data_IF_448942954972
#
_entry.id   IF_448942954972
#
_cell.length_a   1.000
_cell.length_b   1.000
_cell.length_c   1.000
_cell.angle_alpha   90.00
_cell.angle_beta   90.00
_cell.angle_gamma   90.00
#
_symmetry.space_group_name_H-M   'P 1'
#
loop_
_entity.id
_entity.type
_entity.pdbx_description
1 polymer ?
#
# COMPACT_ATOMS: atom_id res chain seq x y z
N UNK A 1 -1.76 17.07 4.62
CA UNK A 1 -2.96 16.21 4.22
C UNK A 1 -2.85 15.43 5.42
N UNK A 2 -4.64 15.26 5.72
CA UNK A 2 -4.58 14.74 6.69
C UNK A 2 -5.89 12.99 6.10
N UNK A 3 -6.35 12.13 6.77
CA UNK A 3 -7.26 11.03 6.59
C UNK A 3 -8.78 11.80 6.70
N UNK A 4 -9.09 12.41 5.86
CA UNK A 4 -10.70 12.86 6.82
C UNK A 4 -12.01 12.04 7.75
N UNK A 5 -11.49 11.02 8.52
CA UNK A 5 -12.33 9.80 9.26
C UNK A 5 -11.50 9.20 9.67
N UNK A 6 -11.92 8.95 11.11
CA UNK A 6 -11.09 7.84 11.58
C UNK A 6 -10.43 6.85 11.34
N UNK A 7 -9.50 6.40 11.26
CA UNK A 7 -8.52 5.46 11.21
C UNK A 7 -9.50 3.95 11.00
N UNK A 8 -10.52 3.96 11.99
CA UNK A 8 -11.00 2.72 12.46
C UNK A 8 -12.25 2.44 11.29
N UNK A 9 -12.59 3.29 10.44
CA UNK A 9 -13.31 3.60 9.52
C UNK A 9 -13.01 3.22 7.94
N UNK A 10 -13.20 2.10 7.78
CA UNK A 10 -12.78 1.98 6.52
C UNK A 10 -13.31 2.00 5.13
N UNK A 11 -12.56 1.41 4.12
CA UNK A 11 -12.85 2.29 2.46
C UNK A 11 -13.84 1.11 1.80
N UNK A 12 -15.46 1.83 1.96
CA UNK A 12 -16.46 0.59 1.83
C UNK A 12 -16.80 0.48 -0.30
N UNK A 13 -16.02 1.56 -0.84
CA UNK A 13 -16.11 1.85 -2.38
C UNK A 13 -15.47 2.81 -2.41
N UNK A 14 -14.51 2.35 -3.49
CA UNK A 14 -13.02 3.14 -4.00
C UNK A 14 -13.27 3.94 -5.19
N UNK A 15 -12.29 4.98 -5.14
CA UNK A 15 -12.58 5.75 -6.42
C UNK A 15 -12.43 4.51 -7.55
N UNK A 16 -12.97 5.15 -8.91
CA UNK A 16 -12.89 4.69 -10.17
C UNK A 16 -13.68 3.22 -10.25
N UNK A 17 -14.09 2.46 -8.97
CA UNK A 17 -15.21 1.87 -8.73
C UNK A 17 -16.43 1.66 -9.73
N UNK A 18 -16.96 0.74 -10.23
CA UNK A 18 -18.14 0.65 -11.15
C UNK A 18 -19.41 0.49 -10.27
N UNK A 19 -20.19 0.88 -10.33
CA UNK A 19 -21.52 0.19 -9.91
C UNK A 19 -22.20 -0.61 -10.75
N UNK A 20 -23.10 -1.54 -10.43
CA UNK A 20 -23.99 -2.52 -11.20
C UNK A 20 -24.30 -1.98 -12.72
N UNK A 21 -24.72 -0.94 -12.80
CA UNK A 21 -24.99 -0.25 -13.86
C UNK A 21 -24.01 0.42 -14.73
N UNK A 22 -22.78 0.20 -14.31
CA UNK A 22 -21.80 0.55 -15.30
C UNK A 22 -21.12 2.01 -14.85
N UNK A 23 -21.69 2.66 -14.04
CA UNK A 23 -21.39 4.21 -13.91
C UNK A 23 -19.79 3.96 -13.00
N UNK A 24 -19.20 4.96 -13.13
CA UNK A 24 -17.95 4.82 -12.75
C UNK A 24 -18.07 5.26 -11.29
N UNK A 25 -17.50 5.20 -9.99
CA UNK A 25 -17.50 6.12 -8.91
C UNK A 25 -16.58 7.35 -9.10
N UNK A 26 -16.83 8.36 -8.62
CA UNK A 26 -15.88 9.53 -8.79
C UNK A 26 -14.49 10.02 -7.01
N UNK A 27 -15.27 9.13 -6.55
CA UNK A 27 -15.01 9.53 -5.16
C UNK A 27 -14.54 8.37 -4.12
N UNK A 28 -14.37 8.60 -2.79
CA UNK A 28 -13.90 7.26 -2.33
C UNK A 28 -14.64 7.65 -0.98
N UNK A 29 -15.59 5.88 -0.41
CA UNK A 29 -16.74 6.06 0.41
C UNK A 29 -15.70 5.43 1.80
N UNK A 30 -15.88 6.26 2.56
CA UNK A 30 -15.63 5.50 3.87
C UNK A 30 -16.79 5.30 5.05
N UNK A 31 -16.81 3.90 5.28
CA UNK A 31 -17.71 3.43 6.23
C UNK A 31 -17.50 2.19 6.88
N UNK A 32 -18.17 2.52 7.99
CA UNK A 32 -18.10 1.06 9.25
C UNK A 32 -20.02 0.91 9.72
N UNK A 33 -20.30 1.39 8.95
CA UNK A 33 -21.97 1.36 9.27
C UNK A 33 -22.76 2.25 9.94
N UNK A 34 -22.16 3.06 10.98
CA UNK A 34 -22.52 4.30 11.76
C UNK A 34 -22.46 5.55 11.08
N UNK A 35 -23.04 6.51 11.53
CA UNK A 35 -23.12 8.01 11.26
C UNK A 35 -22.12 8.52 12.64
N UNK A 36 -22.07 9.99 12.40
CA UNK A 36 -21.60 10.51 13.47
C UNK A 36 -19.89 11.01 13.73
N UNK A 37 -19.34 9.97 12.34
CA UNK A 37 -18.04 10.28 12.65
C UNK A 37 -17.49 11.68 12.51
N UNK A 38 -16.47 11.95 13.22
CA UNK A 38 -16.04 13.54 12.85
C UNK A 38 -15.08 13.02 11.62
N UNK A 39 -15.71 14.57 10.25
CA UNK A 39 -15.32 14.60 9.18
C UNK A 39 -14.51 15.81 9.24
N UNK A 40 -12.85 15.52 8.81
CA UNK A 40 -11.90 16.75 8.71
C UNK A 40 -11.41 17.06 7.31
N UNK A 41 -11.06 18.38 7.36
CA UNK A 41 -10.62 18.77 5.69
C UNK A 41 -9.07 17.79 5.56
N UNK A 42 -9.17 17.51 4.38
CA UNK A 42 -7.83 16.22 3.75
C UNK A 42 -6.41 17.38 3.76
N UNK A 43 -6.80 19.28 3.43
CA UNK A 43 -5.94 19.77 3.32
C UNK A 43 -6.03 21.30 3.67
N UNK A 44 -5.40 22.00 3.61
CA UNK A 44 -5.65 23.70 3.80
C UNK A 44 -6.27 24.04 2.99
N UNK A 45 -7.44 25.13 2.94
CA UNK A 45 -8.17 25.66 2.29
C UNK A 45 -9.26 26.96 2.48
N UNK A 46 -10.18 26.66 1.62
CA UNK A 46 -11.61 28.12 1.92
C UNK A 46 -12.37 27.22 1.69
N UNK A 47 -13.62 27.03 2.47
CA UNK A 47 -14.89 26.33 2.06
C UNK A 47 -15.67 27.18 0.87
N UNK A 48 -15.59 26.48 -0.17
CA UNK A 48 -16.68 27.11 -1.05
C UNK A 48 -17.89 26.76 -1.62
N UNK A 49 -18.55 25.82 -0.42
CA UNK A 49 -19.85 25.08 -0.18
C UNK A 49 -20.01 24.77 0.83
N UNK A 50 -21.13 25.11 1.78
CA UNK A 50 -21.44 24.30 2.91
C UNK A 50 -23.20 23.93 2.76
N UNK A 51 -23.86 23.01 3.01
CA UNK A 51 -25.37 22.71 2.63
C UNK A 51 -25.85 21.52 1.94
N UNK A 52 -26.78 21.91 1.61
CA UNK A 52 -27.41 20.65 0.38
C UNK A 52 -27.73 21.69 -1.12
N UNK A 53 -27.43 21.02 -2.10
CA UNK A 53 -28.02 21.19 -3.36
C UNK A 53 -26.31 22.08 -3.96
N UNK A 54 -25.63 22.09 -3.32
CA UNK A 54 -23.76 22.29 -3.99
C UNK A 54 -23.74 21.94 -5.45
N UNK A 55 -22.62 21.13 -5.40
CA UNK A 55 -21.97 19.90 -6.72
C UNK A 55 -23.49 19.14 -7.11
N UNK A 56 -24.78 19.06 -6.80
CA UNK A 56 -25.49 18.24 -7.17
C UNK A 56 -26.26 17.68 -5.95
N UNK A 57 -27.80 17.48 -5.70
CA UNK A 57 -28.38 16.88 -4.51
C UNK A 57 -27.81 15.44 -4.41
N UNK A 58 -27.26 14.67 -5.46
CA UNK A 58 -27.19 13.43 -5.28
C UNK A 58 -25.98 13.19 -4.08
N UNK A 59 -25.24 14.20 -3.43
CA UNK A 59 -24.57 13.46 -2.34
C UNK A 59 -25.00 14.47 -1.12
N UNK A 60 -25.91 15.21 -0.74
CA UNK A 60 -27.11 15.38 0.61
C UNK A 60 -26.33 16.90 0.66
N UNK A 61 -26.28 16.94 1.60
CA UNK A 61 -25.43 17.58 2.93
C UNK A 61 -23.50 17.92 2.46
N UNK A 62 -23.38 18.83 2.27
CA UNK A 62 -21.73 18.76 1.76
C UNK A 62 -21.19 19.87 2.05
N UNK A 63 -19.50 19.39 2.27
CA UNK A 63 -18.62 20.76 2.39
C UNK A 63 -17.87 20.47 0.70
N UNK A 64 -17.36 21.46 0.60
CA UNK A 64 -16.50 21.62 -0.34
C UNK A 64 -15.35 22.86 0.03
N UNK A 65 -14.13 22.08 -0.20
CA UNK A 65 -12.94 22.83 0.66
C UNK A 65 -12.24 23.50 -0.80
N UNK A 66 -11.71 24.43 -1.34
CA UNK A 66 -10.67 24.95 -2.20
C UNK A 66 -9.37 25.03 -1.59
N UNK A 67 -8.37 24.10 -2.83
CA UNK A 67 -7.29 24.21 -1.55
C UNK A 67 -5.89 24.29 -3.18
N UNK A 68 -4.66 24.92 -2.63
CA UNK A 68 -3.45 24.74 -3.36
C UNK A 68 -2.66 23.75 -3.01
N UNK A 69 -2.47 22.73 -4.08
CA UNK A 69 -2.03 21.14 -3.47
C UNK A 69 -0.63 21.31 -4.57
N UNK A 70 0.25 21.21 -4.81
CA UNK A 70 1.40 21.14 -5.34
C UNK A 70 1.13 21.68 -6.74
N UNK A 71 0.90 22.97 -6.15
CA UNK A 71 0.90 24.18 -7.36
C UNK A 71 -0.53 24.13 -7.99
N UNK A 72 -1.38 23.48 -7.66
CA UNK A 72 -2.39 23.10 -9.01
C UNK A 72 -4.27 23.15 -7.37
N UNK A 73 -4.74 23.75 -7.89
CA UNK A 73 -5.68 23.88 -7.56
C UNK A 73 -6.89 22.97 -7.73
N UNK A 74 -7.19 22.62 -6.40
CA UNK A 74 -8.06 21.37 -5.71
C UNK A 74 -9.44 21.40 -5.33
N UNK A 75 -10.74 20.93 -5.56
CA UNK A 75 -11.51 21.10 -4.63
C UNK A 75 -12.06 19.78 -4.11
N UNK A 76 -11.85 19.80 -3.10
CA UNK A 76 -12.59 18.56 -2.24
C UNK A 76 -13.65 18.63 -1.25
N UNK A 77 -14.51 17.78 -2.19
CA UNK A 77 -15.90 17.42 -1.54
C UNK A 77 -15.92 16.79 -0.48
N UNK A 78 -16.60 17.11 0.85
CA UNK A 78 -17.17 15.92 1.88
C UNK A 78 -18.76 15.55 1.87
N UNK A 79 -18.92 14.78 1.00
CA UNK A 79 -20.65 14.58 0.88
C UNK A 79 -21.14 13.57 1.83
N UNK A 80 -22.19 13.79 1.89
CA UNK A 80 -23.16 12.63 2.93
C UNK A 80 -22.95 13.24 4.46
N UNK A 81 -22.90 14.28 4.97
CA UNK A 81 -22.85 15.05 6.31
C UNK A 81 -24.32 15.35 6.88
N UNK A 82 -24.05 14.74 7.93
CA UNK A 82 -25.46 15.06 8.82
C UNK A 82 -25.05 16.56 9.57
N UNK A 83 -24.15 16.62 10.20
CA UNK A 83 -23.37 17.91 10.13
C UNK A 83 -23.09 19.07 9.39
N UNK A 84 -22.73 20.32 8.95
CA UNK A 84 -21.27 21.00 8.97
C UNK A 84 -21.61 22.13 10.22
N UNK A 85 -19.79 22.38 10.58
CA UNK A 85 -19.72 23.15 11.32
C UNK A 85 -18.52 24.11 10.83
N UNK A 86 -18.63 24.77 9.70
CA UNK A 86 -18.35 25.23 8.67
C UNK A 86 -18.80 26.50 7.47
N UNK A 87 -18.86 27.43 7.61
CA UNK A 87 -19.40 28.22 6.34
C UNK A 87 -18.79 28.76 5.18
N UNK A 88 -19.32 29.23 4.19
CA UNK A 88 -18.94 29.39 3.16
C UNK A 88 -17.93 30.79 3.26
N UNK A 89 -16.63 30.47 2.84
CA UNK A 89 -15.74 31.64 2.72
C UNK A 89 -14.59 31.01 4.29
N UNK A 90 -15.05 30.34 4.91
CA UNK A 90 -14.62 30.23 6.06
C UNK A 90 -12.71 29.49 5.57
N UNK A 91 -12.01 29.89 6.47
CA UNK A 91 -10.31 29.76 5.83
C UNK A 91 -10.43 28.08 7.17
N UNK A 92 -9.66 27.21 6.40
CA UNK A 92 -9.73 25.87 7.15
C UNK A 92 -8.71 25.55 7.25
N UNK A 93 -7.70 24.60 8.17
CA UNK A 93 -6.45 23.90 8.30
C UNK A 93 -6.65 22.43 7.98
N UNK A 94 -5.98 21.53 7.26
CA UNK A 94 -5.84 20.19 7.21
C UNK A 94 -6.00 19.77 8.90
N UNK A 95 -7.24 18.49 8.54
CA UNK A 95 -7.37 18.33 10.22
C UNK A 95 -8.18 18.90 11.22
N UNK A 96 -8.99 20.07 10.59
CA UNK A 96 -9.70 20.71 11.11
C UNK A 96 -11.38 20.08 10.74
N UNK A 97 -11.70 19.74 11.71
CA UNK A 97 -13.58 19.70 11.86
C UNK A 97 -14.48 20.52 10.51
N UNK A 98 -14.68 19.85 9.75
CA UNK A 98 -15.87 20.60 8.79
C UNK A 98 -17.43 19.53 9.57
N UNK A 99 -17.59 18.87 10.06
CA UNK A 99 -18.85 18.32 10.54
C UNK A 99 -18.73 17.02 10.77
N UNK A 100 -20.04 16.18 10.53
CA UNK A 100 -20.13 14.96 10.80
C UNK A 100 -20.22 13.81 9.72
N UNK A 101 -19.73 12.71 9.85
CA UNK A 101 -20.61 12.00 8.57
C UNK A 101 -21.75 11.29 8.88
N UNK A 102 -22.74 11.10 7.59
CA UNK A 102 -24.40 10.86 7.87
C UNK A 102 -24.66 9.97 6.97
N UNK A 103 -25.36 9.90 6.32
CA UNK A 103 -26.25 9.33 4.85
C UNK A 103 -27.45 8.42 5.45
N UNK A 104 -27.35 8.38 6.51
CA UNK A 104 -29.04 6.69 6.52
C UNK A 104 -29.86 7.41 5.48
N UNK A 105 -30.51 6.03 5.09
CA UNK A 105 -31.26 6.26 4.03
C UNK A 105 -32.85 6.95 5.00
N UNK A 106 -33.47 7.68 4.11
CA UNK A 106 -34.39 8.36 4.61
C UNK A 106 -34.65 9.80 5.51
N UNK A 107 -32.76 9.50 5.91
CA UNK A 107 -32.30 11.47 6.33
C UNK A 107 -32.47 12.51 6.05
N UNK A 108 -32.89 13.58 5.92
CA UNK A 108 -32.85 14.73 5.56
C UNK A 108 -31.62 15.25 4.94
N UNK A 109 -31.81 15.44 3.68
CA UNK A 109 -30.56 15.91 2.68
C UNK A 109 -29.44 14.52 2.61
N UNK A 110 -29.66 13.08 3.19
CA UNK A 110 -29.07 12.00 2.66
C UNK A 110 -28.78 11.81 1.18
N UNK A 111 -29.05 12.60 0.36
CA UNK A 111 -28.78 12.37 -1.27
C UNK A 111 -29.15 11.29 -1.77
N UNK A 112 -28.05 10.43 -2.81
CA UNK A 112 -28.46 9.25 -3.29
C UNK A 112 -27.81 8.42 -2.25
N UNK A 113 -27.28 8.70 -0.82
CA UNK A 113 -26.73 7.63 0.02
C UNK A 113 -27.19 6.32 0.13
N UNK A 114 -27.10 5.32 0.03
CA UNK A 114 -27.50 3.97 0.19
C UNK A 114 -27.55 3.21 1.40
N UNK A 115 -26.56 4.04 2.77
CA UNK A 115 -26.40 3.79 3.91
C UNK A 115 -25.55 4.60 4.53
N UNK A 116 -25.28 4.86 5.83
CA UNK A 116 -23.91 5.40 6.74
C UNK A 116 -22.73 5.72 6.09
N UNK A 117 -21.89 6.75 5.49
CA UNK A 117 -20.88 6.53 4.71
C UNK A 117 -20.46 8.16 5.20
N UNK A 118 -19.30 8.29 4.68
CA UNK A 118 -18.35 9.31 4.08
C UNK A 118 -18.05 9.33 2.98
N UNK A 119 -18.55 9.94 1.41
CA UNK A 119 -18.08 10.61 0.25
C UNK A 119 -17.25 11.65 0.29
N UNK A 120 -15.59 11.22 -0.09
CA UNK A 120 -14.92 12.12 -0.67
C UNK A 120 -14.31 11.98 -2.26
N UNK A 121 -14.79 13.30 -2.75
CA UNK A 121 -14.14 13.37 -4.35
C UNK A 121 -13.72 14.48 -4.51
N UNK A 122 -12.78 14.47 -5.27
CA UNK A 122 -11.52 15.42 -5.60
C UNK A 122 -11.64 16.12 -7.03
N UNK A 123 -11.57 17.18 -7.28
CA UNK A 123 -12.24 17.79 -8.58
C UNK A 123 -11.14 18.89 -9.40
N UNK A 124 -12.03 19.37 -10.39
CA UNK A 124 -10.65 20.65 -10.89
C UNK A 124 -11.69 21.68 -11.36
N UNK A 125 -11.75 22.98 -11.14
CA UNK A 125 -12.15 24.22 -11.66
C UNK A 125 -13.63 23.94 -10.84
N UNK A 126 -13.78 23.62 -9.99
CA UNK A 126 -15.71 23.75 -8.98
C UNK A 126 -16.64 22.73 -10.26
N UNK A 127 -15.89 21.92 -10.75
CA UNK A 127 -16.87 21.19 -11.47
C UNK A 127 -16.74 19.83 -11.08
N UNK A 128 -18.28 18.97 -11.47
CA UNK A 128 -18.89 17.99 -10.74
C UNK A 128 -18.67 17.26 -12.16
N UNK A 129 -18.11 17.34 -13.16
CA UNK A 129 -17.55 16.16 -14.11
C UNK A 129 -16.39 15.99 -14.12
N UNK A 130 -15.21 16.71 -13.75
CA UNK A 130 -13.89 16.77 -13.99
C UNK A 130 -13.66 16.14 -12.35
N UNK A 131 -13.37 15.07 -11.91
CA UNK A 131 -12.84 14.22 -11.08
C UNK A 131 -11.21 13.56 -11.11
N UNK A 132 -10.94 13.41 -9.96
CA UNK A 132 -9.44 12.64 -9.94
C UNK A 132 -9.22 11.73 -8.59
N UNK A 133 -8.33 10.88 -8.72
CA UNK A 133 -8.18 9.94 -7.52
C UNK A 133 -8.05 11.10 -6.30
N UNK A 134 -8.88 10.45 -5.22
CA UNK A 134 -8.97 11.40 -4.22
C UNK A 134 -7.97 11.30 -3.26
N UNK A 135 -6.98 9.93 -3.37
CA UNK A 135 -5.91 9.39 -2.64
C UNK A 135 -4.93 10.37 -2.71
N UNK A 136 -4.82 11.41 -4.00
CA UNK A 136 -3.73 12.56 -4.16
C UNK A 136 -3.82 13.39 -3.07
N UNK A 137 -5.06 13.62 -2.37
CA UNK A 137 -4.70 14.31 -1.25
C UNK A 137 -5.38 13.76 0.20
N UNK A 138 -5.69 12.71 0.26
CA UNK A 138 -6.31 11.95 1.30
C UNK A 138 -4.75 11.49 2.02
N UNK A 139 -4.34 11.92 3.06
CA UNK A 139 -3.44 11.36 3.84
C UNK A 139 -3.77 9.69 4.51
N UNK A 140 -3.49 8.76 4.15
CA UNK A 140 -3.83 7.76 4.48
C UNK A 140 -2.84 7.44 6.00
N UNK A 141 -1.35 7.92 5.98
CA UNK A 141 -0.64 8.05 7.29
C UNK A 141 -0.67 9.00 8.09
N UNK A 142 -2.11 9.32 8.82
CA UNK A 142 -2.70 9.44 10.53
C UNK A 142 -2.84 8.18 11.13
N UNK A 143 -1.21 8.25 11.72
CA UNK A 143 -1.15 7.79 12.61
C UNK A 143 -2.33 8.34 13.73
N UNK A 144 -3.18 8.05 14.45
CA UNK A 144 -3.11 8.36 15.87
C UNK A 144 -1.97 8.64 16.51
N UNK A 145 -1.66 10.09 16.73
CA UNK A 145 -0.65 10.20 17.78
C UNK A 145 -0.59 9.22 18.48
N UNK A 146 0.24 8.23 17.99
CA UNK A 146 1.03 7.31 19.06
C UNK A 146 1.99 8.10 19.03
N UNK A 147 2.81 8.49 20.14
CA UNK A 147 3.93 9.43 20.66
C UNK A 147 4.84 8.44 20.11
N UNK A 148 5.75 9.41 19.00
CA UNK A 148 6.73 8.57 18.64
C UNK A 148 7.57 8.35 19.14
N UNK A 149 8.20 7.06 20.00
CA UNK A 149 9.32 6.57 20.95
C UNK A 149 10.34 7.27 20.74
N UNK A 150 11.26 7.82 21.38
CA UNK A 150 12.25 8.52 20.64
C UNK A 150 12.79 7.63 19.99
N UNK A 151 13.57 7.49 18.63
CA UNK A 151 14.47 6.90 17.97
C UNK A 151 15.60 6.26 18.97
N UNK A 152 15.70 4.82 19.28
CA UNK A 152 15.99 3.98 20.02
C UNK A 152 17.55 3.97 20.09
N UNK A 153 18.50 5.05 21.36
CA UNK A 153 19.06 5.26 21.38
C UNK A 153 20.24 3.82 21.02
N UNK A 154 19.99 3.24 21.40
CA UNK A 154 20.38 1.39 20.97
C UNK A 154 19.95 0.76 20.08
N UNK A 155 20.74 -0.29 19.41
CA UNK A 155 20.34 -1.03 18.17
C UNK A 155 18.67 -1.44 18.34
N UNK A 156 17.58 -1.04 17.82
CA UNK A 156 16.43 -1.92 18.14
C UNK A 156 16.51 -3.58 18.06
N UNK A 157 15.99 -4.26 19.06
CA UNK A 157 15.67 -5.15 19.45
C UNK A 157 15.06 -6.45 18.28
N UNK A 158 15.97 -6.64 17.51
CA UNK A 158 15.63 -6.71 16.04
C UNK A 158 14.78 -7.94 16.20
N UNK A 159 14.14 -8.48 15.40
CA UNK A 159 13.72 -9.81 15.37
C UNK A 159 13.62 -10.75 14.33
N UNK A 160 13.67 -9.97 12.95
CA UNK A 160 14.65 -10.57 11.73
C UNK A 160 14.05 -9.35 10.48
N UNK A 161 15.05 -9.38 9.38
CA UNK A 161 14.59 -8.09 8.55
C UNK A 161 14.36 -8.73 7.31
N UNK A 162 13.68 -7.83 6.37
CA UNK A 162 12.90 -8.53 5.06
C UNK A 162 13.31 -7.22 3.85
N UNK A 163 14.30 -8.05 2.43
CA UNK A 163 15.02 -6.81 1.76
C UNK A 163 13.89 -7.80 0.51
N UNK A 164 13.06 -6.34 0.03
CA UNK A 164 12.77 -6.93 -1.52
C UNK A 164 13.29 -5.97 -2.11
N UNK A 165 13.45 -6.69 -3.90
CA UNK A 165 13.87 -6.58 -5.10
C UNK A 165 13.23 -7.06 -6.05
N UNK A 166 12.79 -5.84 -6.73
CA UNK A 166 12.53 -6.38 -7.99
C UNK A 166 13.08 -6.04 -9.42
N UNK A 167 13.62 -7.06 -9.95
CA UNK A 167 14.55 -7.18 -11.15
C UNK A 167 14.13 -6.48 -12.66
N UNK A 168 13.04 -6.30 -12.59
CA UNK A 168 12.27 -5.56 -14.15
C UNK A 168 12.84 -6.91 -15.58
N UNK A 169 12.20 -7.58 -15.15
CA UNK A 169 12.46 -9.10 -15.75
C UNK A 169 12.19 -9.34 -17.13
N UNK A 170 11.81 -8.26 -17.55
CA UNK A 170 11.62 -8.46 -19.50
C UNK A 170 12.39 -6.86 -19.98
N UNK A 171 13.01 -6.10 -19.41
CA UNK A 171 13.14 -4.91 -20.28
C UNK A 171 15.07 -4.79 -20.17
N UNK A 172 15.48 -5.37 -20.90
CA UNK A 172 16.82 -5.12 -21.30
C UNK A 172 17.17 -3.69 -22.19
N UNK A 173 17.24 -2.78 -21.23
CA UNK A 173 17.60 -1.81 -21.83
C UNK A 173 18.77 -0.79 -21.67
N UNK A 174 19.98 -1.90 -21.75
CA UNK A 174 21.56 -1.22 -22.45
C UNK A 174 21.99 -1.09 -20.98
N UNK A 175 21.96 -1.65 -20.06
CA UNK A 175 23.21 -2.36 -18.94
C UNK A 175 23.13 -3.88 -19.86
N UNK A 176 24.63 -3.73 -20.05
CA UNK A 176 24.87 -4.91 -20.72
C UNK A 176 24.89 -6.02 -19.51
N UNK A 177 23.93 -7.07 -20.40
CA UNK A 177 24.30 -8.26 -19.91
C UNK A 177 23.63 -8.64 -18.55
N UNK A 178 22.56 -8.56 -17.80
CA UNK A 178 21.86 -9.60 -16.80
C UNK A 178 22.97 -10.06 -15.83
N UNK A 179 23.93 -10.64 -16.30
CA UNK A 179 25.29 -10.66 -15.71
C UNK A 179 25.68 -9.53 -14.91
N UNK A 180 25.81 -8.49 -14.88
CA UNK A 180 26.45 -7.08 -14.28
C UNK A 180 25.35 -6.85 -13.61
N UNK A 181 23.67 -6.72 -13.69
CA UNK A 181 23.03 -6.45 -12.72
C UNK A 181 22.90 -7.60 -11.71
N UNK A 182 22.75 -8.88 -11.80
CA UNK A 182 22.77 -9.38 -11.37
C UNK A 182 24.20 -9.54 -9.90
N UNK A 183 25.30 -9.40 -10.62
CA UNK A 183 26.39 -9.29 -9.69
C UNK A 183 26.24 -7.68 -8.63
N UNK A 184 25.93 -6.65 -9.20
CA UNK A 184 25.76 -5.10 -8.48
C UNK A 184 24.54 -5.47 -7.28
N UNK A 185 23.64 -6.12 -7.86
CA UNK A 185 22.54 -7.10 -6.83
C UNK A 185 22.86 -8.01 -5.70
N UNK A 186 23.55 -8.38 -5.87
CA UNK A 186 24.38 -9.67 -4.78
C UNK A 186 25.36 -8.70 -3.73
N UNK A 187 26.49 -7.79 -4.84
CA UNK A 187 26.85 -7.27 -3.62
C UNK A 187 26.51 -5.90 -2.71
N UNK A 188 25.26 -5.61 -3.67
CA UNK A 188 24.51 -4.96 -2.75
C UNK A 188 23.17 -5.73 -1.52
N UNK A 189 23.13 -6.74 -1.74
CA UNK A 189 22.46 -7.47 -0.81
C UNK A 189 23.27 -7.76 0.54
N UNK A 190 24.76 -8.05 -0.15
CA UNK A 190 25.56 -8.51 0.53
C UNK A 190 25.92 -7.17 1.75
N UNK A 191 25.69 -5.96 1.24
CA UNK A 191 25.79 -5.10 2.28
C UNK A 191 24.48 -4.59 3.08
N UNK A 192 23.49 -4.88 2.75
CA UNK A 192 22.53 -4.83 3.37
C UNK A 192 21.88 -5.96 4.21
N UNK A 193 22.23 -6.96 4.34
CA UNK A 193 22.57 -8.56 5.24
C UNK A 193 20.64 -8.50 5.80
N UNK A 194 20.08 -8.50 4.97
CA UNK A 194 18.98 -8.94 5.78
C UNK A 194 18.58 -10.71 5.95
N UNK A 195 17.79 -11.12 7.16
CA UNK A 195 17.22 -12.14 6.68
C UNK A 195 16.83 -13.08 5.82
N UNK A 196 16.47 -12.23 4.76
CA UNK A 196 15.20 -13.01 3.91
C UNK A 196 15.30 -11.71 2.94
N UNK A 197 15.59 -12.23 1.69
CA UNK A 197 15.69 -11.23 0.07
C UNK A 197 14.26 -12.39 -0.30
N UNK A 198 13.50 -11.60 -0.45
CA UNK A 198 12.23 -11.63 -1.82
C UNK A 198 12.60 -10.88 -3.27
N UNK A 199 12.98 -11.84 -4.22
CA UNK A 199 12.99 -11.46 -5.21
C UNK A 199 11.85 -11.59 -6.33
N UNK A 200 11.50 -10.16 -7.18
CA UNK A 200 10.28 -10.70 -7.80
C UNK A 200 11.17 -10.42 -9.15
N UNK A 201 10.52 -10.68 -10.43
CA UNK A 201 10.80 -10.62 -12.33
C UNK A 201 12.41 -11.78 -12.08
N UNK A 202 12.96 -12.43 -11.07
CA UNK A 202 13.99 -12.85 -11.77
C UNK A 202 13.90 -14.19 -12.67
N UNK A 203 14.48 -13.61 -13.99
CA UNK A 203 14.08 -14.60 -14.80
C UNK A 203 14.32 -16.04 -14.73
N UNK A 204 13.75 -16.74 -15.58
CA UNK A 204 13.74 -18.66 -14.75
C UNK A 204 15.35 -18.66 -15.30
N UNK A 205 15.98 -18.59 -16.50
CA UNK A 205 16.64 -18.57 -17.41
C UNK A 205 17.99 -18.37 -16.35
N UNK A 206 18.08 -17.35 -15.05
CA UNK A 206 19.04 -16.49 -14.43
C UNK A 206 19.11 -17.08 -12.76
N UNK A 207 17.86 -18.02 -12.73
CA UNK A 207 17.72 -18.17 -11.54
C UNK A 207 18.92 -18.99 -11.00
N UNK A 208 19.60 -20.04 -11.52
CA UNK A 208 20.72 -20.74 -10.69
C UNK A 208 22.29 -20.07 -10.64
N UNK A 209 22.59 -18.80 -11.51
CA UNK A 209 23.64 -17.83 -11.43
C UNK A 209 23.61 -17.03 -10.35
N UNK A 210 22.39 -16.66 -9.84
CA UNK A 210 21.27 -16.10 -8.64
C UNK A 210 21.65 -16.77 -7.66
N UNK A 211 21.27 -17.74 -7.61
CA UNK A 211 21.47 -19.12 -6.33
C UNK A 211 22.76 -19.12 -6.27
N UNK A 212 23.55 -19.64 -6.99
CA UNK A 212 25.41 -19.67 -6.61
C UNK A 212 25.79 -18.40 -5.99
N UNK A 213 25.48 -17.20 -6.97
CA UNK A 213 25.83 -15.79 -5.99
C UNK A 213 25.13 -15.87 -4.68
N UNK A 214 23.68 -15.92 -4.27
CA UNK A 214 23.86 -15.59 -3.24
C UNK A 214 24.52 -16.73 -1.82
N UNK A 215 24.56 -18.27 -2.61
CA UNK A 215 25.41 -19.06 -1.85
C UNK A 215 26.54 -18.51 -1.54
N UNK A 216 27.41 -18.01 -2.39
CA UNK A 216 28.69 -16.80 -1.90
C UNK A 216 28.66 -16.19 -0.95
N UNK A 217 27.86 -15.64 -0.83
CA UNK A 217 27.33 -14.66 0.32
C UNK A 217 26.68 -14.64 1.45
N UNK A 218 26.64 -16.61 1.71
CA UNK A 218 25.49 -17.08 3.05
C UNK A 218 24.55 -17.17 2.62
N UNK A 219 23.64 -17.12 1.50
CA UNK A 219 22.25 -17.34 1.79
C UNK A 219 22.01 -18.42 1.09
N UNK A 220 21.02 -19.28 1.47
CA UNK A 220 20.12 -20.09 0.76
C UNK A 220 19.18 -20.04 -0.26
N UNK A 221 18.38 -20.67 -1.02
CA UNK A 221 17.49 -20.65 -2.00
C UNK A 221 16.26 -21.05 -0.87
N UNK A 222 15.53 -20.43 -0.50
CA UNK A 222 14.47 -21.28 0.50
C UNK A 222 13.25 -21.71 -0.75
N UNK A 223 12.93 -21.42 -1.99
CA UNK A 223 12.26 -21.41 -2.95
C UNK A 223 11.58 -20.25 -3.90
N UNK A 224 10.78 -21.17 -4.57
CA UNK A 224 10.07 -20.01 -5.68
C UNK A 224 9.50 -20.35 -7.36
N UNK A 225 8.85 -20.11 -7.75
CA UNK A 225 8.68 -19.84 -9.29
C UNK A 225 7.90 -18.76 -10.02
N UNK A 226 8.28 -18.97 -10.93
CA UNK A 226 8.27 -18.23 -12.21
C UNK A 226 8.62 -16.40 -11.93
N UNK A 227 9.81 -16.30 -11.53
CA UNK A 227 10.56 -15.16 -11.45
C UNK A 227 10.29 -14.67 -9.65
N UNK A 228 9.15 -15.24 -8.82
CA UNK A 228 9.28 -14.78 -7.32
C UNK A 228 9.73 -15.86 -6.45
N UNK A 229 10.93 -15.43 -5.99
CA UNK A 229 11.73 -16.15 -5.41
C UNK A 229 11.96 -15.69 -3.73
N UNK A 230 12.22 -16.63 -2.85
CA UNK A 230 13.22 -16.47 -1.08
C UNK A 230 14.16 -16.43 -1.47
N UNK A 231 15.01 -16.14 -0.87
CA UNK A 231 16.48 -16.44 -0.17
C UNK A 231 17.24 -15.91 0.99
N UNK A 232 17.50 -17.26 1.59
CA UNK A 232 17.78 -16.95 3.30
C UNK A 232 18.70 -16.69 3.90
N UNK A 233 19.03 -15.82 4.91
CA UNK A 233 20.82 -16.65 4.71
C UNK A 233 21.17 -17.73 5.96
N UNK A 234 21.89 -19.03 5.71
CA UNK A 234 22.19 -19.99 5.61
C UNK A 234 22.03 -20.62 6.90
N UNK A 235 21.69 -19.79 8.34
CA UNK A 235 21.86 -20.17 9.41
C UNK A 235 20.17 -19.49 9.84
N UNK A 236 19.47 -19.20 8.93
CA UNK A 236 18.33 -19.41 9.45
C UNK A 236 17.11 -20.50 8.89
N UNK A 237 16.34 -20.62 9.60
CA UNK A 237 15.48 -22.40 9.54
C UNK A 237 14.93 -22.05 8.13
N UNK A 238 14.28 -22.40 7.62
CA UNK A 238 13.07 -22.83 6.53
C UNK A 238 12.29 -23.76 6.41
N UNK A 239 10.97 -23.94 6.83
CA UNK A 239 10.13 -25.18 6.39
C UNK A 239 10.09 -25.29 4.52
N UNK A 240 9.66 -26.46 3.89
CA UNK A 240 9.05 -26.70 2.87
C UNK A 240 8.42 -25.50 2.44
N UNK A 241 8.24 -24.77 1.27
CA UNK A 241 7.70 -23.54 1.15
C UNK A 241 6.28 -24.09 -0.15
N UNK A 242 5.82 -22.99 -0.44
CA UNK A 242 4.14 -23.45 -1.61
C UNK A 242 3.96 -22.80 -2.59
N UNK A 243 3.33 -22.84 -3.71
CA UNK A 243 3.37 -21.97 -4.67
C UNK A 243 1.70 -22.23 -4.71
N UNK A 244 1.08 -21.08 -5.38
CA UNK A 244 -0.07 -21.21 -5.69
C UNK A 244 -0.42 -19.60 -6.36
N UNK A 245 -1.80 -20.20 -7.04
CA UNK A 245 -1.97 -19.71 -8.37
C UNK A 245 -2.70 -18.40 -7.67
N UNK A 246 -2.81 -17.16 -7.81
CA UNK A 246 -3.60 -16.10 -7.67
C UNK A 246 -4.74 -15.91 -8.03
N UNK A 247 -4.94 -16.00 -9.70
CA UNK A 247 -6.49 -16.60 -10.31
C UNK A 247 -6.31 -17.64 -11.00
N UNK A 248 -7.11 -18.73 -10.54
CA UNK A 248 -6.92 -19.51 -11.84
C UNK A 248 -8.40 -19.09 -12.81
N UNK A 249 -9.19 -18.56 -12.34
CA UNK A 249 -10.44 -18.02 -13.07
C UNK A 249 -10.71 -16.58 -13.97
N UNK A 250 -9.49 -16.01 -13.69
CA UNK A 250 -9.51 -14.82 -14.39
C UNK A 250 -8.52 -14.34 -15.44
N UNK A 251 -8.46 -15.31 -16.09
CA UNK A 251 -8.10 -15.16 -17.98
C UNK A 251 -6.65 -13.76 -17.74
N UNK A 252 -5.54 -14.39 -17.69
CA UNK A 252 -4.12 -13.98 -17.02
C UNK A 252 -2.98 -14.95 -16.93
N UNK A 253 -2.86 -15.32 -17.81
CA UNK A 253 -1.54 -16.25 -17.24
C UNK A 253 -0.52 -16.11 -16.51
N UNK A 254 -0.26 -17.20 -15.66
CA UNK A 254 0.83 -17.42 -15.04
C UNK A 254 1.17 -15.99 -13.81
N UNK A 255 0.27 -15.80 -13.10
CA UNK A 255 0.64 -14.89 -11.54
C UNK A 255 0.38 -16.07 -10.74
N UNK A 256 1.66 -16.13 -9.85
CA UNK A 256 2.04 -16.96 -8.78
C UNK A 256 2.45 -16.24 -7.57
N UNK A 257 2.16 -16.91 -6.34
CA UNK A 257 2.87 -16.29 -5.68
C UNK A 257 3.79 -17.90 -4.71
N UNK A 258 4.99 -17.20 -3.91
CA UNK A 258 5.50 -18.58 -2.95
C UNK A 258 5.62 -17.94 -1.80
N UNK A 259 5.36 -18.71 -1.11
CA UNK A 259 5.41 -18.31 0.27
C UNK A 259 6.15 -19.58 1.30
N UNK A 260 7.18 -19.28 2.57
CA UNK A 260 7.29 -20.08 3.10
C UNK A 260 7.57 -20.11 4.71
N UNK A 261 7.46 -20.99 5.24
CA UNK A 261 7.65 -20.92 6.89
C UNK A 261 9.28 -20.69 7.78
N UNK A 262 9.51 -19.39 7.62
CA UNK A 262 11.06 -18.71 8.04
C UNK A 262 10.97 -19.02 9.97
N UNK A 263 12.11 -19.69 10.23
CA UNK A 263 12.12 -19.53 11.65
C UNK A 263 13.64 -19.06 11.58
N UNK A 264 13.66 -17.19 12.53
CA UNK A 264 14.51 -17.23 13.11
C UNK A 264 15.58 -17.65 14.40
N UNK A 265 17.07 -17.52 13.83
CA UNK A 265 18.00 -18.88 14.75
C UNK A 265 17.92 -18.21 16.63
N UNK A 266 17.58 -16.93 16.58
CA UNK A 266 17.58 -16.49 17.66
C UNK A 266 16.38 -16.60 18.71
N UNK A 267 14.96 -17.08 17.92
CA UNK A 267 13.93 -16.94 18.21
C UNK A 267 12.73 -18.03 18.00
N UNK A 268 12.10 -18.96 19.02
CA UNK A 268 11.70 -20.24 18.70
C UNK A 268 10.24 -19.91 18.01
N UNK A 269 10.05 -19.05 17.27
CA UNK A 269 8.58 -18.40 16.83
C UNK A 269 8.75 -17.94 15.45
N UNK A 270 7.85 -19.18 14.78
CA UNK A 270 8.11 -18.85 13.11
C UNK A 270 7.16 -17.60 12.84
N UNK A 271 7.50 -17.41 11.55
CA UNK A 271 7.57 -16.54 10.51
C UNK A 271 6.92 -16.78 9.31
N UNK A 272 5.76 -16.55 8.42
CA UNK A 272 5.78 -16.39 6.76
C UNK A 272 6.68 -15.08 6.06
N UNK A 273 7.09 -15.87 5.28
CA UNK A 273 7.11 -14.45 4.25
C UNK A 273 6.04 -14.84 2.72
N UNK A 274 5.91 -14.19 2.31
CA UNK A 274 4.95 -14.87 1.35
C UNK A 274 5.65 -13.89 0.29
N UNK A 275 5.93 -14.33 -1.31
CA UNK A 275 6.36 -13.14 -2.27
C UNK A 275 5.58 -13.66 -3.09
N UNK A 276 5.18 -12.77 -4.03
CA UNK A 276 4.08 -12.15 -5.10
C UNK A 276 4.10 -11.21 -6.50
N UNK A 277 3.68 -11.35 -7.45
CA UNK A 277 3.12 -10.00 -8.26
C UNK A 277 2.19 -9.79 -8.78
N UNK A 278 0.95 -8.59 -8.25
CA UNK A 278 -0.02 -8.78 -9.16
C UNK A 278 -0.40 -8.90 -10.56
N UNK A 279 -0.82 -8.86 -11.38
CA UNK A 279 -1.69 -8.17 -12.56
C UNK A 279 -0.47 -6.35 -12.99
N UNK A 280 -0.65 -6.51 -14.64
CA UNK A 280 0.20 -5.03 -14.81
C UNK A 280 -1.36 -4.56 -14.50
N UNK A 281 -1.18 -3.17 -14.38
CA UNK A 281 -2.62 -2.09 -13.90
C UNK A 281 -3.19 -2.07 -15.09
N UNK A 282 -4.20 -2.29 -15.09
CA UNK A 282 -5.87 -2.43 -15.79
C UNK A 282 -6.12 -0.76 -15.50
N UNK A 283 -7.19 -0.27 -16.29
CA UNK A 283 -7.27 0.77 -16.24
C UNK A 283 -8.33 1.23 -14.69
N UNK A 284 -9.11 -0.35 -14.38
CA UNK A 284 -9.92 -0.48 -13.16
C UNK A 284 -9.37 -1.21 -11.90
N UNK A 285 -8.13 -1.02 -11.79
CA UNK A 285 -7.60 -1.96 -11.03
C UNK A 285 -8.25 -3.11 -10.15
N UNK A 286 -9.50 -4.01 -11.16
CA UNK A 286 -10.10 -4.61 -10.62
C UNK A 286 -9.28 -5.95 -10.20
N UNK A 287 -8.54 -6.30 -11.08
CA UNK A 287 -7.72 -7.55 -11.30
C UNK A 287 -6.83 -7.64 -10.05
N UNK A 288 -6.25 -6.48 -9.98
CA UNK A 288 -5.18 -6.62 -9.15
C UNK A 288 -6.08 -6.59 -7.38
N UNK A 289 -7.15 -5.73 -7.12
CA UNK A 289 -7.56 -5.99 -6.19
C UNK A 289 -7.98 -7.54 -5.70
N UNK A 290 -8.74 -8.59 -6.94
CA UNK A 290 -8.73 -9.72 -6.61
C UNK A 290 -7.95 -10.39 -6.80
N UNK A 291 -7.28 -10.04 -6.92
CA UNK A 291 -5.99 -11.21 -6.69
C UNK A 291 -5.11 -10.67 -5.57
N UNK A 292 -4.91 -10.11 -5.06
CA UNK A 292 -4.67 -9.28 -3.68
C UNK A 292 -5.41 -10.08 -2.63
N UNK A 293 -6.80 -10.01 -3.13
CA UNK A 293 -7.47 -10.49 -2.16
C UNK A 293 -7.62 -12.12 -1.54
N UNK A 294 -7.32 -13.08 -3.06
CA UNK A 294 -6.82 -14.07 -3.30
C UNK A 294 -5.52 -14.49 -2.68
N UNK A 295 -4.78 -13.55 -2.78
CA UNK A 295 -3.12 -13.66 -1.88
C UNK A 295 -3.12 -13.68 -0.57
N UNK A 296 -3.91 -12.70 0.25
CA UNK A 296 -3.85 -12.38 1.21
C UNK A 296 -5.01 -13.50 2.29
N UNK A 297 -6.18 -13.93 0.98
CA UNK A 297 -6.95 -15.06 1.79
C UNK A 297 -5.72 -16.28 1.88
N UNK A 298 -5.10 -16.85 1.23
CA UNK A 298 -4.66 -18.15 1.10
C UNK A 298 -3.00 -17.88 2.02
N UNK A 299 -2.66 -17.02 2.10
CA UNK A 299 -1.28 -16.67 3.06
C UNK A 299 -2.01 -17.02 4.32
N UNK A 300 -3.07 -16.11 4.95
CA UNK A 300 -3.44 -16.02 5.97
C UNK A 300 -3.95 -17.85 6.31
N UNK A 301 -4.65 -18.54 5.37
CA UNK A 301 -5.17 -20.01 5.24
C UNK A 301 -4.43 -20.77 5.61
N UNK A 302 -2.74 -20.48 5.04
CA UNK A 302 -1.38 -21.45 4.98
C UNK A 302 -1.21 -21.01 6.80
N UNK A 303 -1.12 -19.70 6.91
CA UNK A 303 -0.55 -19.36 8.16
C UNK A 303 -1.14 -19.79 9.44
N UNK A 304 -2.81 -20.23 9.41
CA UNK A 304 -3.17 -21.28 10.17
C UNK A 304 -3.13 -22.25 10.14
N UNK A 305 -2.83 -23.15 9.02
CA UNK A 305 -2.69 -24.56 8.69
C UNK A 305 -1.11 -24.66 9.16
N UNK A 306 -0.18 -23.94 9.47
CA UNK A 306 1.09 -24.19 9.61
C UNK A 306 1.23 -23.43 11.25
N UNK A 307 -0.03 -22.98 12.11
CA UNK A 307 -0.09 -22.51 13.67
C UNK A 307 1.34 -21.12 13.42
N UNK A 308 0.99 -20.59 12.73
CA UNK A 308 1.48 -19.19 12.39
C UNK A 308 0.70 -18.00 12.99
N UNK A 309 0.91 -17.17 14.18
CA UNK A 309 0.20 -16.15 14.32
C UNK A 309 0.24 -14.62 13.11
N UNK A 310 -0.95 -14.36 13.02
CA UNK A 310 -1.62 -13.70 11.92
C UNK A 310 -0.46 -12.61 11.53
N UNK A 311 -0.06 -12.28 12.43
CA UNK A 311 1.44 -10.83 12.94
C UNK A 311 2.50 -11.73 12.47
N UNK A 312 2.68 -12.64 12.03
CA UNK A 312 4.16 -13.12 11.96
C UNK A 312 3.72 -13.42 10.33
N UNK A 313 2.71 -12.85 9.84
CA UNK A 313 2.81 -12.74 8.36
C UNK A 313 3.22 -11.78 7.82
N UNK A 314 4.01 -11.88 6.59
CA UNK A 314 4.62 -11.05 6.06
C UNK A 314 4.10 -11.52 4.32
N UNK A 315 3.53 -10.22 3.66
CA UNK A 315 3.15 -10.52 2.38
C UNK A 315 4.29 -9.37 1.95
N UNK A 316 4.96 -9.44 0.67
CA UNK A 316 5.52 -8.95 0.25
C UNK A 316 5.51 -9.05 -1.64
N UNK A 317 4.96 -8.12 -2.14
CA UNK A 317 4.92 -7.93 -3.36
C UNK A 317 5.17 -6.48 -3.99
N UNK A 318 4.79 -6.51 -5.29
CA UNK A 318 4.31 -5.78 -6.10
C UNK A 318 3.49 -5.41 -6.59
N UNK A 319 2.22 -4.91 -6.45
CA UNK A 319 1.29 -4.18 -6.44
C UNK A 319 0.53 -4.02 -7.90
N UNK A 320 1.71 -3.65 -8.95
CA UNK A 320 1.63 -2.97 -10.14
C UNK A 320 0.44 -1.69 -10.13
N UNK A 321 0.22 -1.00 -8.60
CA UNK A 321 -0.97 -0.31 -9.00
C UNK A 321 -0.81 0.47 -7.07
N UNK A 322 -0.73 1.77 -7.57
CA UNK A 322 -0.26 2.34 -6.06
C UNK A 322 -0.77 2.63 -5.02
N UNK A 323 -2.79 2.90 -5.16
CA UNK A 323 -3.27 3.14 -3.50
C UNK A 323 -4.27 2.33 -3.37
N UNK A 324 -4.86 1.88 -4.71
CA UNK A 324 -5.88 1.05 -4.49
C UNK A 324 -6.74 -0.29 -3.61
N UNK A 325 -5.36 -1.31 -3.68
CA UNK A 325 -4.95 -2.74 -3.60
C UNK A 325 -4.76 -2.27 -2.16
N UNK A 326 -3.99 -1.39 -1.30
CA UNK A 326 -4.08 -0.97 0.12
C UNK A 326 -5.42 -1.28 0.84
N UNK A 327 -5.94 -0.17 0.34
CA UNK A 327 -7.94 0.51 0.56
C UNK A 327 -8.55 -0.99 0.26
N UNK A 328 -8.62 -1.16 -0.50
CA UNK A 328 -9.29 -2.66 -0.73
C UNK A 328 -9.70 -3.92 -0.38
N UNK A 329 -8.10 -4.34 -0.40
CA UNK A 329 -7.48 -5.63 -0.17
C UNK A 329 -7.02 -6.14 1.05
N UNK A 330 -5.92 -4.85 1.29
CA UNK A 330 -5.33 -5.14 2.08
C UNK A 330 -5.08 -4.62 3.99
N UNK A 331 -6.01 -3.46 4.00
CA UNK A 331 -6.61 -3.14 4.98
C UNK A 331 -7.87 -3.70 5.58
N UNK A 332 -8.32 -4.41 4.98
CA UNK A 332 -9.64 -4.98 5.70
C UNK A 332 -8.74 -6.29 5.92
N UNK A 333 -8.29 -6.45 5.66
CA UNK A 333 -7.28 -8.07 6.04
C UNK A 333 -6.68 -7.58 7.31
N UNK A 334 -6.24 -5.95 8.05
CA UNK A 334 -5.52 -5.93 9.01
C UNK A 334 -4.19 -5.97 8.65
N UNK A 335 -3.43 -5.86 7.71
CA UNK A 335 -2.57 -5.69 6.77
C UNK A 335 -1.99 -4.15 6.41
N UNK A 336 -1.15 -3.60 6.86
CA UNK A 336 -0.59 -2.15 6.24
C UNK A 336 0.96 -1.97 5.68
N UNK A 337 1.13 -1.38 4.93
CA UNK A 337 2.36 -0.87 4.40
C UNK A 337 3.77 -0.86 5.45
N UNK A 338 4.61 -1.41 5.67
CA UNK A 338 5.61 -0.93 6.52
C UNK A 338 6.68 0.26 6.38
N UNK A 339 6.06 1.05 5.27
CA UNK A 339 6.61 2.54 5.33
C UNK A 339 5.66 3.21 5.98
N UNK A 340 4.69 3.03 5.94
CA UNK A 340 3.12 3.72 6.96
C UNK A 340 4.16 3.81 8.19
N UNK A 341 5.12 3.39 9.06
CA UNK A 341 5.15 3.40 10.35
C UNK A 341 6.70 3.96 10.39
N UNK A 342 7.26 3.96 9.70
CA UNK A 342 8.76 4.36 9.75
C UNK A 342 9.16 6.32 9.38
N UNK A 343 7.88 6.45 8.81
CA UNK A 343 7.69 8.22 8.14
C UNK A 343 6.87 9.08 8.75
N UNK A 344 7.65 9.11 10.18
CA UNK A 344 7.36 11.14 10.72
C UNK A 344 8.57 11.95 10.15
N UNK A 345 7.96 12.68 9.19
CA UNK A 345 8.97 13.76 9.17
C UNK A 345 9.79 14.24 8.21
N UNK A 346 10.75 13.27 7.46
CA UNK A 346 11.39 13.86 6.16
C UNK A 346 11.48 12.52 5.14
N UNK A 347 11.59 13.54 4.06
CA UNK A 347 12.36 12.73 2.84
C UNK A 347 11.46 11.87 1.52
N UNK A 348 11.85 12.61 0.34
CA UNK A 348 11.02 12.38 -1.02
C UNK A 348 11.17 11.33 -1.47
N UNK A 349 11.26 10.20 -0.86
CA UNK A 349 11.67 8.90 -1.71
C UNK A 349 10.53 7.92 -1.25
N UNK A 350 9.35 7.66 -1.33
CA UNK A 350 7.80 7.22 -0.97
C UNK A 350 7.88 6.01 -3.02
N UNK A 351 8.66 6.55 -3.77
CA UNK A 351 7.97 6.07 -4.56
C UNK A 351 9.14 4.71 -4.92
N UNK A 352 8.64 3.06 -5.31
CA UNK A 352 9.64 2.12 -5.66
C UNK A 352 9.57 2.00 -7.38
N UNK A 353 8.38 2.47 -8.16
CA UNK A 353 8.43 2.41 -9.44
C UNK A 353 8.96 3.78 -9.96
N UNK A 354 10.02 3.75 -10.54
CA UNK A 354 10.49 5.03 -10.68
C UNK A 354 10.28 5.17 -12.23
N UNK A 355 10.47 4.20 -12.81
CA UNK A 355 11.15 4.02 -14.14
C UNK A 355 12.40 4.12 -14.75
N UNK A 356 13.27 3.75 -15.44
CA UNK A 356 14.66 3.38 -15.87
C UNK A 356 15.30 5.07 -15.95
N UNK A 357 16.29 5.23 -15.32
CA UNK A 357 17.07 6.45 -14.88
C UNK A 357 16.08 7.48 -14.50
N UNK A 358 15.44 7.22 -14.10
CA UNK A 358 14.14 8.45 -13.60
C UNK A 358 14.72 9.00 -12.07
N UNK A 359 14.89 10.06 -11.33
CA UNK A 359 14.56 10.49 -10.21
C UNK A 359 13.51 9.62 -9.14
N UNK A 360 13.92 9.22 -7.56
CA UNK A 360 13.17 8.48 -6.95
C UNK A 360 12.10 9.57 -6.40
N UNK A 361 11.89 10.91 -6.54
CA UNK A 361 10.65 11.98 -6.26
C UNK A 361 9.74 11.69 -7.30
N UNK A 362 10.18 11.28 -8.49
CA UNK A 362 8.57 10.49 -9.52
C UNK A 362 8.96 8.97 -9.55
N UNK A 363 7.27 8.88 -9.99
CA UNK A 363 7.01 7.39 -9.78
C UNK A 363 5.73 6.95 -9.21
N UNK A 364 5.46 5.69 -8.71
CA UNK A 364 4.63 4.91 -7.72
C UNK A 364 5.14 4.11 -7.10
N UNK A 365 4.04 3.79 -5.88
CA UNK A 365 4.34 3.11 -4.63
C UNK A 365 3.90 1.65 -4.59
N UNK A 366 4.79 0.56 -5.41
CA UNK A 366 4.14 -0.57 -5.98
C UNK A 366 4.82 -1.63 -5.38
N UNK A 367 5.88 -1.96 -4.68
CA UNK A 367 6.33 -3.07 -4.41
C UNK A 367 6.28 -2.51 -2.47
N UNK A 368 5.61 -3.43 -2.25
CA UNK A 368 5.12 -3.65 -0.81
C UNK A 368 5.89 -4.47 -0.12
N UNK A 369 6.51 -4.02 1.33
CA UNK A 369 6.43 -5.19 2.13
C UNK A 369 5.15 -4.72 3.59
N UNK A 370 4.48 -5.56 3.77
CA UNK A 370 3.18 -5.26 4.27
C UNK A 370 2.95 -6.20 6.24
N UNK A 371 2.54 -5.50 6.65
CA UNK A 371 2.66 -6.14 8.49
C UNK A 371 1.48 -6.09 9.00
N UNK A 372 1.00 -6.96 9.85
CA UNK A 372 -0.35 -6.78 10.65
C UNK A 372 -0.60 -5.53 11.53
N UNK A 373 -1.14 -4.49 11.94
CA UNK A 373 -0.97 -3.67 12.60
C UNK A 373 -0.45 -3.81 14.20
N UNK A 374 -0.47 -4.93 14.75
CA UNK A 374 -0.50 -5.75 16.19
C UNK A 374 1.28 -5.04 16.02
N UNK A 375 2.06 -5.71 14.50
CA UNK A 375 3.78 -5.96 14.21
C UNK A 375 4.61 -4.74 14.04
N UNK A 376 5.54 -4.69 15.57
CA UNK A 376 6.28 -2.96 15.03
C UNK A 376 6.98 -3.73 13.90
N UNK A 377 7.15 -2.13 13.43
CA UNK A 377 7.89 -2.29 12.60
C UNK A 377 9.67 -0.94 13.00
N UNK A 378 10.23 -1.75 13.13
CA UNK A 378 11.49 -0.79 14.03
C UNK A 378 12.25 0.20 12.79
N UNK A 379 12.40 -0.36 11.67
CA UNK A 379 13.06 0.53 10.97
C UNK A 379 12.28 0.36 8.81
N UNK A 380 12.35 1.23 7.81
CA UNK A 380 12.07 1.02 6.54
C UNK A 380 12.90 2.08 6.18
N UNK A 381 13.37 1.45 4.70
CA UNK A 381 14.09 2.20 3.51
C UNK A 381 13.93 2.01 2.54
N UNK A 382 13.81 2.96 1.33
CA UNK A 382 14.02 2.81 0.02
C UNK A 382 15.08 2.85 -0.46
N UNK A 383 15.57 2.18 -1.38
CA UNK A 383 16.72 2.34 -1.47
C UNK A 383 17.71 3.28 -2.86
N UNK A 384 17.42 3.96 -2.32
CA UNK A 384 17.83 5.36 -4.01
C UNK A 384 19.01 5.35 -4.46
N UNK A 385 20.11 4.27 -4.16
CA UNK A 385 21.12 4.24 -4.82
C UNK A 385 21.04 3.08 -5.92
N UNK A 386 19.85 2.42 -5.80
CA UNK A 386 19.63 1.13 -7.03
C UNK A 386 19.21 1.87 -8.13
N UNK A 387 18.20 3.00 -7.98
CA UNK A 387 17.65 3.42 -9.40
C UNK A 387 18.49 3.36 -10.88
N UNK A 388 19.76 2.84 -10.97
CA UNK A 388 20.61 2.38 -11.94
C UNK A 388 20.20 0.63 -12.49
N UNK A 389 19.79 -0.33 -10.98
CA UNK A 389 19.63 -2.08 -11.11
C UNK A 389 18.58 -2.15 -11.69
N UNK A 390 17.72 -1.53 -11.84
CA UNK A 390 16.39 -1.98 -11.81
C UNK A 390 15.55 -0.38 -12.34
N UNK A 391 13.95 -0.38 -13.09
CA UNK A 391 13.34 0.75 -13.17
C UNK A 391 12.03 0.70 -11.63
N UNK A 392 12.79 -0.33 -10.53
CA UNK A 392 12.09 -0.50 -9.59
C UNK A 392 13.26 0.28 -8.84
N UNK A 393 13.01 0.63 -7.52
CA UNK A 393 14.06 1.05 -6.03
C UNK A 393 13.70 -0.10 -5.05
N UNK A 394 14.81 -0.38 -4.68
CA UNK A 394 14.87 -1.37 -3.68
C UNK A 394 14.67 -0.81 -2.23
N UNK A 395 13.70 -1.74 -1.66
CA UNK A 395 13.14 -1.58 -0.04
C UNK A 395 13.73 -2.89 0.69
N UNK A 396 13.67 -2.08 2.12
CA UNK A 396 13.54 -3.27 3.27
C UNK A 396 12.90 -2.61 4.71
N UNK A 397 12.68 -3.89 5.41
CA UNK A 397 11.83 -3.55 6.55
C UNK A 397 12.80 -4.33 7.58
N UNK A 398 12.93 -3.40 8.82
CA UNK A 398 13.27 -4.56 9.87
C UNK A 398 12.30 -4.74 10.79
N UNK A 399 11.85 -5.93 11.27
CA UNK A 399 11.12 -6.02 11.93
C UNK A 399 11.03 -5.91 13.21
N UNK A 400 10.48 -5.66 14.13
CA UNK A 400 10.95 -5.33 15.91
C UNK A 400 10.63 -6.56 16.93
N UNK A 401 10.84 -6.93 17.83
CA UNK A 401 11.14 -7.54 18.44
C UNK A 401 9.52 -7.68 19.17
N UNK A 402 9.06 -8.48 19.86
CA UNK A 402 7.13 -8.11 20.01
C UNK A 402 7.26 -7.86 21.82
#
# INVERSE_FOLDING_TARGET
MVRPIGSSVGVSFAYGRRYSNGIIHKGVDFSDGREGHEVRSCLDGTVTHAGYGGWGPAYGQHVIVKSTFKGKTKWVLYGHLKTENVSVGQRVKAGQKLGTSGGRAGQRYSGNSTGPHLHVQVGYANRYDRYEDPWAVINYSTPVAIPVPPRPTSKPDLWFGIDLRNLAGFNDHGIDTWHARIVKTIADIKTVGRAVVAVIELPNGKVDDFKKRMSAIGYKHAGGNMGRHLFVLKHVAVDAGVVFNLSPDLGGDNKVAFMAVIRPTDNPNPAIVAVTQLENEDLTGTTQVKQARSFLSQVLAYARAKDVPEDRVFPVLDTNSDSRVLHEAFEPAGFFDTAATAYSSENSAWRTFVGWFAKPTKGKRIDLILAQRKRPVARFRVRTTTADLSDHLDIFADIGKR
#
